data_IF_633107166677
#
_entry.id   IF_633107166677
#
_cell.length_a   1.000
_cell.length_b   1.000
_cell.length_c   1.000
_cell.angle_alpha   90.00
_cell.angle_beta   90.00
_cell.angle_gamma   90.00
#
_symmetry.space_group_name_H-M   'P 1'
#
loop_
_entity.id
_entity.type
_entity.pdbx_description
1 polymer ?
#
# COMPACT_ATOMS: atom_id res chain seq x y z
N UNK A 1 7.17 8.42 13.54
CA UNK A 1 6.40 8.01 12.61
C UNK A 1 6.90 8.83 10.82
N UNK A 2 6.24 8.45 10.20
CA UNK A 2 6.73 8.93 8.85
C UNK A 2 5.71 10.56 8.14
N UNK A 3 6.30 11.76 8.83
CA UNK A 3 5.64 12.73 8.60
C UNK A 3 4.87 13.26 7.32
N UNK A 4 5.20 12.28 6.37
CA UNK A 4 4.53 13.14 4.62
C UNK A 4 3.63 12.78 4.77
N UNK A 5 3.49 10.77 5.26
CA UNK A 5 2.26 10.33 5.40
C UNK A 5 1.31 10.20 6.59
N UNK A 6 0.62 11.74 5.54
CA UNK A 6 -0.79 11.72 6.65
C UNK A 6 -2.51 10.98 6.80
N UNK A 7 -3.44 11.03 6.87
CA UNK A 7 -4.48 10.44 6.61
C UNK A 7 -4.52 9.31 5.81
N UNK A 8 -5.15 10.17 4.41
CA UNK A 8 -4.92 9.16 3.24
C UNK A 8 -4.31 9.57 1.97
N UNK A 9 -3.71 8.43 1.14
CA UNK A 9 -3.33 8.38 -0.01
C UNK A 9 -4.08 7.92 -1.01
N UNK A 10 -3.87 7.89 -1.98
CA UNK A 10 -4.28 7.41 -3.12
C UNK A 10 -3.61 6.80 -3.48
N UNK A 11 -3.91 5.43 -4.57
CA UNK A 11 -3.49 4.58 -5.32
C UNK A 11 -3.35 5.15 -7.13
N UNK A 12 -2.62 4.98 -7.68
CA UNK A 12 -3.01 5.75 -9.34
C UNK A 12 -2.07 4.52 -10.01
N UNK A 13 -2.71 4.58 -11.61
CA UNK A 13 -2.13 3.34 -12.54
C UNK A 13 -1.04 4.19 -13.29
N UNK A 14 -0.40 3.53 -13.44
CA UNK A 14 0.89 3.87 -14.40
C UNK A 14 0.06 4.12 -15.90
N UNK A 15 -0.22 5.11 -16.67
CA UNK A 15 -0.59 5.73 -17.82
C UNK A 15 0.09 6.83 -18.51
N UNK A 16 -0.27 7.29 -19.81
CA UNK A 16 0.37 8.35 -20.45
C UNK A 16 -0.04 9.46 -19.49
N UNK A 17 -1.47 9.55 -19.28
CA UNK A 17 -2.06 10.83 -18.08
C UNK A 17 -1.44 10.79 -16.81
N UNK A 18 -0.39 10.00 -16.24
CA UNK A 18 -0.37 10.04 -14.91
C UNK A 18 0.00 11.48 -14.04
N UNK A 19 0.94 12.27 -14.84
CA UNK A 19 1.10 13.67 -14.15
C UNK A 19 -0.44 14.32 -13.91
N UNK A 20 -0.85 14.04 -14.66
CA UNK A 20 -2.57 14.92 -14.75
C UNK A 20 -3.17 14.62 -13.96
N UNK A 21 -3.34 13.09 -13.89
CA UNK A 21 -4.02 12.00 -12.59
C UNK A 21 -3.33 12.97 -11.26
N UNK A 22 -2.27 12.42 -11.39
CA UNK A 22 -1.41 13.04 -9.93
C UNK A 22 -2.00 14.27 -9.41
N UNK A 23 -1.79 15.55 -10.68
CA UNK A 23 -2.05 16.74 -9.86
C UNK A 23 -3.07 17.09 -9.31
N UNK A 24 -4.42 16.15 -10.24
CA UNK A 24 -5.87 16.25 -9.83
C UNK A 24 -6.33 15.53 -8.46
N UNK A 25 -5.27 14.07 -7.94
CA UNK A 25 -5.52 13.78 -6.68
C UNK A 25 -4.82 14.55 -5.68
N UNK A 26 -3.85 14.84 -5.91
CA UNK A 26 -3.02 16.40 -5.06
C UNK A 26 -4.19 17.90 -4.80
N UNK A 27 -4.86 18.19 -5.98
CA UNK A 27 -6.09 18.98 -6.06
C UNK A 27 -7.17 18.87 -4.97
N UNK A 28 -7.80 17.52 -5.09
CA UNK A 28 -8.39 16.83 -4.40
C UNK A 28 -8.06 16.68 -2.47
N UNK A 29 -6.78 16.75 -2.36
CA UNK A 29 -6.30 17.22 -0.83
C UNK A 29 -5.78 15.96 -0.22
N UNK A 30 -5.62 14.47 -1.58
CA UNK A 30 -5.04 13.38 -0.55
C UNK A 30 -3.20 13.95 -0.59
N UNK A 31 -3.03 13.32 0.69
CA UNK A 31 -1.51 13.46 1.21
C UNK A 31 -0.14 12.41 0.42
N UNK A 32 -0.58 11.24 -0.10
CA UNK A 32 -0.07 10.70 -1.06
C UNK A 32 -0.58 10.13 -2.21
N UNK A 33 0.48 9.93 -2.94
CA UNK A 33 0.21 9.09 -4.28
C UNK A 33 1.23 7.54 -4.08
N UNK A 34 -0.13 6.30 -4.21
CA UNK A 34 1.00 5.07 -4.59
C UNK A 34 0.62 4.18 -5.76
N UNK A 35 2.23 4.27 -6.04
CA UNK A 35 2.14 3.20 -7.19
C UNK A 35 2.60 1.57 -7.38
N UNK A 36 1.36 0.77 -7.82
CA UNK A 36 1.54 -0.94 -7.22
C UNK A 36 3.05 -1.29 -7.95
N UNK A 37 3.52 -1.92 -6.91
CA UNK A 37 5.32 -2.17 -7.59
C UNK A 37 5.32 -3.08 -9.16
N UNK A 38 3.94 -3.94 -9.03
CA UNK A 38 4.03 -4.79 -10.38
C UNK A 38 3.69 -3.68 -11.63
N UNK A 39 3.64 -2.47 -11.63
CA UNK A 39 3.58 -1.76 -12.65
C UNK A 39 5.04 -0.81 -12.71
N UNK A 40 5.92 -0.95 -11.78
CA UNK A 40 7.03 -0.31 -11.76
C UNK A 40 8.05 -1.40 -12.31
N UNK A 41 8.15 -1.36 -13.94
CA UNK A 41 9.24 -2.30 -14.62
C UNK A 41 10.32 -0.94 -14.76
N UNK A 42 10.12 0.40 -14.86
CA UNK A 42 11.29 1.26 -14.14
C UNK A 42 10.82 1.98 -13.44
N UNK A 43 11.73 2.57 -12.53
CA UNK A 43 11.45 3.63 -11.09
C UNK A 43 10.95 4.97 -11.54
N UNK A 44 11.13 5.38 -12.96
CA UNK A 44 10.70 6.77 -13.09
C UNK A 44 8.78 7.23 -13.35
N UNK A 45 8.33 6.10 -13.19
CA UNK A 45 6.80 6.93 -12.84
C UNK A 45 7.12 7.73 -11.38
N UNK A 46 7.65 7.44 -10.51
CA UNK A 46 7.58 8.10 -9.45
C UNK A 46 8.39 9.18 -9.70
N UNK A 47 9.04 9.55 -10.25
CA UNK A 47 10.30 10.70 -10.35
C UNK A 47 8.63 11.73 -11.21
N UNK A 48 8.49 11.05 -12.42
CA UNK A 48 7.13 11.96 -13.07
C UNK A 48 6.37 12.42 -12.45
N UNK A 49 5.48 11.60 -10.99
CA UNK A 49 4.91 12.01 -10.31
C UNK A 49 5.55 13.46 -9.53
N UNK A 50 6.85 13.14 -8.99
CA UNK A 50 7.22 14.24 -7.91
C UNK A 50 7.40 15.03 -8.66
N UNK A 51 7.90 15.60 -9.96
CA UNK A 51 7.89 16.74 -10.90
C UNK A 51 6.62 17.28 -11.14
N UNK A 52 5.45 16.79 -11.58
CA UNK A 52 4.39 17.25 -11.49
C UNK A 52 3.19 17.81 -10.44
N UNK A 53 3.76 17.28 -8.99
CA UNK A 53 3.15 17.64 -8.36
C UNK A 53 4.02 18.24 -6.90
N UNK A 54 3.32 18.90 -6.05
CA UNK A 54 3.66 20.12 -5.35
C UNK A 54 4.23 19.32 -3.59
N UNK A 55 3.30 18.97 -3.23
CA UNK A 55 2.98 18.90 -2.03
C UNK A 55 2.69 17.32 -1.59
N UNK A 56 2.61 16.41 -1.90
CA UNK A 56 2.36 15.33 -2.40
C UNK A 56 3.25 14.20 -1.95
N UNK A 57 3.36 12.95 -0.71
CA UNK A 57 4.27 12.11 -0.77
C UNK A 57 4.14 11.07 -2.02
N UNK A 58 5.55 10.61 -2.58
CA UNK A 58 5.08 9.36 -3.58
C UNK A 58 5.98 8.26 -3.13
N UNK A 59 4.99 7.44 -3.28
CA UNK A 59 5.18 5.79 -3.14
C UNK A 59 5.23 4.85 -3.62
N UNK A 60 6.25 3.91 -3.61
CA UNK A 60 6.07 2.84 -4.58
C UNK A 60 5.38 1.78 -3.33
N UNK A 61 4.28 1.19 -3.99
CA UNK A 61 3.58 0.48 -3.39
C UNK A 61 3.70 -1.24 -3.72
N UNK A 62 5.03 -2.00 -3.55
CA UNK A 62 6.15 -1.57 -3.40
C UNK A 62 7.20 -2.15 -4.44
N UNK A 63 7.97 -1.68 -4.39
CA UNK A 63 9.78 -1.75 -4.58
C UNK A 63 10.24 -3.21 -4.67
N UNK A 64 9.72 -4.45 -5.30
CA UNK A 64 10.50 -5.34 -5.28
C UNK A 64 12.31 -5.83 -5.38
N UNK A 65 12.54 -6.53 -4.25
CA UNK A 65 14.44 -6.29 -4.43
C UNK A 65 14.86 -7.12 -5.24
N UNK A 66 14.28 -8.16 -6.17
CA UNK A 66 14.54 -9.05 -7.16
C UNK A 66 14.03 -8.52 -8.38
N UNK A 67 13.14 -7.07 -8.56
CA UNK A 67 13.49 -6.14 -9.76
C UNK A 67 13.98 -5.00 -9.48
N UNK A 68 14.07 -4.47 -8.70
CA UNK A 68 14.99 -3.24 -8.29
C UNK A 68 15.83 -3.59 -7.40
N UNK A 69 17.31 -3.63 -7.59
CA UNK A 69 18.10 -4.11 -6.79
C UNK A 69 18.80 -2.82 -5.52
N UNK A 70 19.36 -2.58 -4.47
CA UNK A 70 19.49 -1.37 -3.81
C UNK A 70 20.23 -0.30 -4.38
N UNK A 71 21.07 -0.49 -4.92
CA UNK A 71 21.84 0.47 -5.93
C UNK A 71 20.65 1.29 -6.94
N UNK A 72 19.69 0.58 -8.00
CA UNK A 72 18.26 1.52 -8.71
C UNK A 72 18.04 2.18 -7.74
N UNK A 73 17.81 1.58 -5.95
CA UNK A 73 16.81 2.38 -5.48
C UNK A 73 17.46 3.36 -4.85
N UNK A 74 18.77 3.54 -4.27
CA UNK A 74 19.66 5.06 -3.53
C UNK A 74 19.47 6.00 -4.87
N UNK A 75 20.00 5.40 -6.15
CA UNK A 75 19.94 6.48 -7.02
C UNK A 75 18.35 6.93 -7.33
N UNK A 76 17.23 6.40 -7.16
CA UNK A 76 15.98 7.04 -7.14
C UNK A 76 15.57 7.99 -6.62
N UNK A 77 16.35 7.63 -4.88
CA UNK A 77 16.53 8.36 -3.71
C UNK A 77 16.68 9.49 -3.52
N UNK A 78 18.18 9.75 -4.61
CA UNK A 78 19.14 10.64 -4.41
C UNK A 78 18.44 11.72 -5.21
N UNK A 79 18.17 11.11 -6.72
CA UNK A 79 17.07 11.86 -7.63
C UNK A 79 15.70 12.50 -7.34
N UNK A 80 15.21 11.85 -6.46
CA UNK A 80 13.91 12.17 -5.96
C UNK A 80 14.48 13.51 -4.58
N UNK A 81 15.03 13.50 -4.53
CA UNK A 81 15.53 14.34 -2.83
C UNK A 81 16.28 15.43 -3.69
N UNK A 82 16.80 15.60 -4.75
CA UNK A 82 17.30 16.61 -5.89
C UNK A 82 15.90 17.21 -6.45
N UNK A 83 14.78 16.66 -6.65
CA UNK A 83 13.58 16.90 -7.45
C UNK A 83 12.99 17.94 -6.24
N UNK A 84 12.64 17.44 -5.30
CA UNK A 84 11.32 16.80 -4.22
C UNK A 84 11.79 16.67 -2.98
N UNK A 85 12.67 17.36 -2.05
CA UNK A 85 13.10 16.86 -0.86
C UNK A 85 11.98 16.61 -0.07
N UNK A 86 12.61 15.46 0.52
CA UNK A 86 11.76 14.85 1.58
C UNK A 86 10.67 14.34 1.02
N UNK A 87 9.82 14.26 -0.08
CA UNK A 87 8.78 13.78 -0.68
C UNK A 87 8.23 12.07 -1.09
N UNK A 88 9.75 11.63 -1.46
CA UNK A 88 9.64 9.80 -2.18
C UNK A 88 9.85 9.19 -0.13
N UNK A 89 8.86 8.89 -0.49
CA UNK A 89 8.92 7.35 0.74
C UNK A 89 9.05 6.18 -0.01
N UNK A 90 10.40 5.40 0.51
CA UNK A 90 10.48 3.98 -0.70
C UNK A 90 9.80 2.96 0.50
N UNK A 91 8.76 2.56 -0.03
CA UNK A 91 8.25 1.32 0.04
C UNK A 91 8.84 -0.54 -0.22
N UNK A 92 9.29 -1.16 0.61
CA UNK A 92 10.18 -1.89 -0.01
C UNK A 92 9.18 -3.68 0.39
N UNK A 93 9.58 -4.55 -0.38
CA UNK A 93 9.22 -5.80 -0.07
C UNK A 93 10.25 -6.83 -0.38
N UNK A 94 10.14 -7.77 0.15
CA UNK A 94 10.71 -8.80 -0.46
C UNK A 94 10.51 -9.90 -1.47
N UNK A 95 11.18 -10.47 -2.05
CA UNK A 95 11.28 -10.94 -3.48
C UNK A 95 10.12 -11.55 -3.59
N UNK A 96 9.22 -11.56 -5.10
CA UNK A 96 7.91 -11.86 -5.23
C UNK A 96 7.89 -13.76 -4.94
N UNK A 97 8.92 -13.97 -5.46
CA UNK A 97 8.92 -15.59 -5.24
C UNK A 97 9.66 -15.88 -4.08
N UNK A 98 8.50 -17.00 -3.39
CA UNK A 98 9.08 -17.57 -2.64
C UNK A 98 10.54 -18.34 -2.20
N UNK A 99 11.02 -17.76 -1.85
CA UNK A 99 12.70 -18.15 -1.77
C UNK A 99 13.64 -19.03 -0.57
N UNK A 100 14.02 -19.73 -0.12
CA UNK A 100 14.86 -20.27 0.84
C UNK A 100 15.58 -18.71 1.44
N UNK A 101 15.43 -17.98 2.29
CA UNK A 101 16.93 -17.33 2.86
C UNK A 101 16.10 -15.62 2.30
N UNK A 102 15.14 -15.60 1.59
CA UNK A 102 14.11 -14.22 1.21
C UNK A 102 14.19 -12.98 2.17
N UNK A 103 14.44 -13.38 4.03
CA UNK A 103 14.35 -12.41 4.91
C UNK A 103 15.93 -12.16 4.98
N UNK A 104 16.80 -13.07 5.05
CA UNK A 104 18.18 -12.67 4.65
C UNK A 104 18.16 -11.85 3.80
N UNK A 105 18.13 -12.37 2.24
CA UNK A 105 18.34 -11.01 1.47
C UNK A 105 17.91 -9.82 1.32
N UNK A 106 16.86 -9.54 2.06
CA UNK A 106 16.10 -8.42 2.17
C UNK A 106 17.04 -7.62 3.34
N UNK A 107 17.34 -8.63 4.38
CA UNK A 107 18.53 -8.22 5.73
C UNK A 107 19.84 -7.57 4.79
N UNK A 108 20.08 -8.16 3.90
CA UNK A 108 21.87 -7.52 3.39
C UNK A 108 21.41 -6.75 2.68
N UNK A 109 20.13 -6.16 1.60
CA UNK A 109 19.88 -5.32 1.15
C UNK A 109 19.91 -3.75 1.45
N UNK A 110 18.98 -4.27 2.64
CA UNK A 110 18.83 -3.36 3.68
C UNK A 110 20.05 -2.46 4.50
N UNK A 111 21.26 -3.66 4.62
CA UNK A 111 22.44 -2.94 4.90
C UNK A 111 23.18 -1.60 4.14
N UNK A 112 22.76 -2.32 3.06
CA UNK A 112 23.39 -1.05 1.81
C UNK A 112 22.63 0.12 1.62
N UNK A 113 21.26 -0.08 1.81
CA UNK A 113 20.37 0.89 1.58
C UNK A 113 20.30 2.02 2.79
N UNK A 114 20.64 1.44 4.35
CA UNK A 114 20.28 2.35 4.94
C UNK A 114 21.29 3.27 5.41
N UNK A 115 22.74 3.42 4.54
CA UNK A 115 23.27 4.53 4.09
C UNK A 115 23.30 5.87 3.92
N UNK A 116 21.96 5.46 2.49
CA UNK A 116 21.56 6.62 1.33
C UNK A 116 20.08 6.93 2.44
N UNK A 117 19.20 6.11 2.50
CA UNK A 117 17.49 5.98 2.33
C UNK A 117 17.16 6.23 3.99
N UNK A 118 16.82 6.93 4.57
CA UNK A 118 16.65 7.28 6.33
C UNK A 118 15.87 6.45 6.73
N UNK A 119 15.60 5.88 8.04
CA UNK A 119 14.97 4.93 8.26
C UNK A 119 13.53 5.70 8.43
N UNK A 120 12.82 6.72 8.90
CA UNK A 120 11.89 7.39 8.48
C UNK A 120 11.34 7.51 6.86
N UNK A 121 12.07 7.21 5.90
CA UNK A 121 11.56 7.92 4.64
C UNK A 121 11.57 6.11 4.02
N UNK A 122 11.40 5.00 4.63
CA UNK A 122 11.29 3.55 4.34
C UNK A 122 10.28 2.51 4.82
N UNK A 123 9.69 2.15 4.23
CA UNK A 123 8.09 1.27 4.83
C UNK A 123 8.90 -0.30 4.04
N UNK A 124 8.05 -1.29 5.00
CA UNK A 124 8.25 -2.51 4.63
C UNK A 124 6.75 -3.61 4.51
N UNK A 125 6.71 -3.89 3.23
CA UNK A 125 5.64 -4.76 3.36
C UNK A 125 5.41 -5.94 3.69
N UNK A 126 4.57 -5.95 5.16
CA UNK A 126 4.84 -6.99 5.98
C UNK A 126 3.10 -7.26 6.41
N UNK A 127 3.18 -8.79 6.56
CA UNK A 127 1.98 -9.11 6.87
C UNK A 127 2.15 -10.31 7.95
N UNK A 128 3.49 -10.89 7.91
CA UNK A 128 3.83 -11.99 9.13
C UNK A 128 4.70 -11.75 10.71
N UNK A 129 4.62 -12.16 11.45
CA UNK A 129 5.42 -11.78 12.74
C UNK A 129 6.64 -11.12 12.59
N UNK A 130 7.63 -11.91 11.95
CA UNK A 130 9.25 -11.77 11.50
C UNK A 130 9.43 -10.62 10.66
N UNK A 131 8.21 -10.27 9.66
CA UNK A 131 8.19 -8.97 9.27
C UNK A 131 8.05 -7.81 9.91
N UNK A 132 7.44 -7.97 10.29
CA UNK A 132 6.48 -6.72 11.39
C UNK A 132 7.79 -6.67 12.43
N UNK A 133 8.66 -7.48 12.84
CA UNK A 133 9.62 -7.13 14.00
C UNK A 133 10.57 -6.10 12.96
N UNK A 134 10.99 -7.43 12.21
CA UNK A 134 12.07 -6.27 11.15
C UNK A 134 11.35 -4.90 10.76
N UNK A 135 10.26 -4.85 10.55
CA UNK A 135 9.43 -3.72 10.33
C UNK A 135 9.66 -2.23 11.45
N UNK A 136 9.04 -3.03 12.44
CA UNK A 136 9.38 -1.92 13.66
C UNK A 136 10.86 -1.77 13.93
N UNK A 137 11.94 -2.32 13.64
CA UNK A 137 13.36 -2.51 13.89
C UNK A 137 14.03 -1.82 12.92
N UNK A 138 13.98 -2.02 12.10
CA UNK A 138 14.93 -1.33 10.95
C UNK A 138 14.03 -0.39 10.02
N UNK A 139 12.67 0.23 10.08
CA UNK A 139 11.79 0.75 9.33
C UNK A 139 11.32 2.44 9.87
N UNK A 140 10.75 3.03 9.20
CA UNK A 140 9.92 3.73 9.92
C UNK A 140 8.49 3.51 9.66
N UNK A 141 8.24 2.20 9.66
CA UNK A 141 6.79 1.53 9.36
C UNK A 141 6.62 0.59 8.31
N UNK A 142 5.33 -0.09 8.65
CA UNK A 142 5.09 -1.01 7.64
C UNK A 142 3.99 -0.73 6.79
N UNK A 143 3.37 -1.19 5.43
CA UNK A 143 2.57 -1.39 4.94
C UNK A 143 2.23 -2.82 4.65
N UNK A 144 0.56 -2.89 5.20
CA UNK A 144 -0.20 -4.10 5.15
C UNK A 144 -1.37 -3.95 3.35
N UNK A 145 -1.56 -5.07 3.10
CA UNK A 145 -2.94 -5.22 2.08
C UNK A 145 -3.68 -6.68 1.74
N UNK A 146 -4.63 -6.53 2.06
CA UNK A 146 -6.17 -7.21 1.81
C UNK A 146 -6.10 -7.78 3.56
N UNK A 147 -5.74 -7.07 4.32
CA UNK A 147 -6.58 -7.33 5.89
C UNK A 147 -7.99 -6.59 6.47
N UNK A 148 -8.41 -7.16 7.26
CA UNK A 148 -9.59 -6.54 8.13
C UNK A 148 -9.06 -6.05 9.05
N UNK A 149 -9.82 -5.16 9.99
CA UNK A 149 -9.42 -4.31 11.54
C UNK A 149 -8.88 -4.93 12.00
N UNK A 150 -9.45 -6.18 12.38
CA UNK A 150 -8.98 -7.16 13.66
C UNK A 150 -7.84 -7.19 13.23
N UNK A 151 -7.73 -8.05 12.10
CA UNK A 151 -5.64 -7.95 11.44
C UNK A 151 -4.86 -6.96 11.53
N UNK A 152 -5.70 -5.22 11.33
CA UNK A 152 -4.79 -4.21 11.53
C UNK A 152 -4.56 -4.07 12.90
N UNK A 153 -5.21 -4.07 13.83
CA UNK A 153 -5.22 -3.69 15.19
C UNK A 153 -4.11 -4.61 15.62
N UNK A 154 -3.99 -6.36 15.23
CA UNK A 154 -3.01 -6.99 15.91
C UNK A 154 -1.93 -6.74 15.00
N UNK A 155 -1.44 -6.16 14.22
CA UNK A 155 -0.64 -5.74 13.54
C UNK A 155 -0.14 -4.20 14.39
N UNK A 156 -0.89 -3.62 14.43
CA UNK A 156 -0.87 -2.57 15.27
C UNK A 156 0.01 -2.63 16.93
N UNK A 157 -0.59 -3.70 17.38
CA UNK A 157 -0.03 -4.39 18.69
C UNK A 157 1.35 -4.51 18.97
N UNK A 158 1.74 -5.28 17.26
CA UNK A 158 2.97 -5.42 16.81
C UNK A 158 4.02 -5.27 16.71
N UNK A 159 3.47 -3.68 15.94
CA UNK A 159 4.45 -3.04 15.47
C UNK A 159 4.78 -1.52 16.59
N UNK A 160 3.69 -1.75 17.30
CA UNK A 160 4.04 -0.32 18.60
C UNK A 160 3.67 0.90 17.92
N UNK A 161 3.67 1.71 18.78
CA UNK A 161 3.12 3.43 18.75
C UNK A 161 4.21 3.96 17.97
N UNK A 162 5.32 3.57 17.60
CA UNK A 162 6.58 4.30 17.42
C UNK A 162 6.80 4.35 15.56
N UNK A 163 5.72 3.69 15.25
CA UNK A 163 6.24 3.56 14.17
C UNK A 163 4.91 3.35 13.06
N UNK A 164 5.17 4.08 12.13
CA UNK A 164 3.81 3.92 11.28
C UNK A 164 3.14 2.75 10.19
N UNK A 165 2.17 2.62 10.62
CA UNK A 165 1.40 1.47 9.92
C UNK A 165 0.14 2.43 8.54
N UNK A 166 0.54 1.59 7.28
CA UNK A 166 0.30 1.97 6.65
C UNK A 166 -0.93 0.71 6.02
N UNK A 167 -2.51 0.87 5.68
CA UNK A 167 -3.38 -0.05 5.08
C UNK A 167 -3.68 0.22 3.83
N UNK A 168 -2.86 -0.74 2.67
CA UNK A 168 -3.27 -0.23 0.98
C UNK A 168 -4.74 -1.05 1.45
N UNK A 169 -5.90 -0.01 0.96
CA UNK A 169 -7.32 -0.56 1.32
C UNK A 169 -7.69 -0.64 -0.53
N UNK A 170 -8.34 -1.77 -0.92
CA UNK A 170 -8.53 -2.04 -2.34
C UNK A 170 -9.86 -1.78 -1.97
N UNK A 171 -10.61 -0.81 -3.42
CA UNK A 171 -11.72 0.07 -3.07
C UNK A 171 -12.94 -0.76 -4.40
N UNK A 172 -14.01 -0.82 -3.99
CA UNK A 172 -14.69 -1.27 -5.53
C UNK A 172 -16.14 -0.79 -5.17
N UNK A 173 -15.90 0.58 -5.47
CA UNK A 173 -17.58 1.48 -5.46
C UNK A 173 -18.09 0.95 -6.46
N UNK A 174 -19.35 0.00 -5.99
CA UNK A 174 -20.18 -0.69 -6.74
C UNK A 174 -20.98 -1.42 -5.60
N UNK A 175 -22.64 -0.91 -5.43
CA UNK A 175 -23.55 -1.08 -4.78
C UNK A 175 -23.91 -2.71 -5.19
N UNK A 176 -23.58 -3.48 -6.44
CA UNK A 176 -24.00 -4.50 -6.75
C UNK A 176 -22.59 -5.51 -5.91
N UNK A 177 -23.31 -6.58 -5.16
CA UNK A 177 -22.73 -7.58 -4.57
C UNK A 177 -22.02 -8.39 -5.27
N UNK A 178 -22.98 -8.97 -6.46
CA UNK A 178 -22.13 -9.98 -7.60
C UNK A 178 -20.88 -8.88 -8.15
N UNK A 179 -21.23 -7.85 -8.70
CA UNK A 179 -20.44 -7.18 -9.99
C UNK A 179 -19.02 -6.79 -8.66
N UNK A 180 -19.43 -6.48 -7.56
CA UNK A 180 -18.04 -6.09 -6.92
C UNK A 180 -17.29 -7.02 -6.38
N UNK A 181 -17.90 -8.32 -6.02
CA UNK A 181 -17.02 -9.60 -5.48
C UNK A 181 -16.41 -9.85 -6.73
N UNK A 182 -16.73 -9.88 -7.93
CA UNK A 182 -16.16 -10.65 -9.36
C UNK A 182 -15.08 -9.71 -9.37
N UNK A 183 -15.07 -8.18 -9.14
CA UNK A 183 -13.64 -7.60 -9.47
C UNK A 183 -12.92 -7.71 -8.48
N UNK A 184 -13.26 -7.54 -6.95
CA UNK A 184 -12.53 -8.10 -5.94
C UNK A 184 -11.71 -9.51 -5.96
N UNK A 185 -12.19 -10.43 -6.96
CA UNK A 185 -11.45 -11.80 -7.01
C UNK A 185 -10.92 -11.70 -8.23
N UNK A 186 -10.29 -10.63 -9.03
CA UNK A 186 -9.15 -11.23 -9.92
C UNK A 186 -7.95 -11.14 -9.43
N UNK A 187 -7.34 -9.60 -8.54
CA UNK A 187 -6.51 -9.08 -7.70
C UNK A 187 -6.05 -10.01 -6.51
N UNK A 188 -7.22 -10.86 -5.88
CA UNK A 188 -7.42 -11.56 -4.86
C UNK A 188 -6.41 -12.75 -5.26
N UNK A 189 -6.73 -13.26 -6.30
CA UNK A 189 -6.44 -14.52 -7.31
C UNK A 189 -5.44 -14.53 -7.34
N UNK A 190 -4.52 -13.15 -7.84
CA UNK A 190 -3.14 -13.30 -8.03
C UNK A 190 -2.16 -13.15 -7.05
N UNK A 191 -2.72 -12.51 -5.76
CA UNK A 191 -2.16 -12.01 -4.67
C UNK A 191 -2.28 -12.64 -3.44
N UNK A 192 -3.16 -13.98 -3.35
CA UNK A 192 -3.22 -15.18 -2.43
C UNK A 192 -1.64 -15.75 -2.86
N UNK A 193 -1.60 -16.13 -4.08
CA UNK A 193 -0.50 -17.12 -4.31
C UNK A 193 0.88 -15.97 -4.05
N UNK A 194 1.07 -15.24 -3.59
CA UNK A 194 2.45 -14.41 -3.22
C UNK A 194 2.57 -14.90 -2.06
N UNK A 195 3.69 -14.84 -1.46
CA UNK A 195 4.47 -15.56 -0.02
C UNK A 195 3.86 -14.88 1.40
N UNK A 196 2.61 -14.89 1.95
CA UNK A 196 2.39 -14.31 3.82
C UNK A 196 0.70 -14.26 2.96
N UNK A 197 0.25 -14.10 2.27
CA UNK A 197 -1.14 -13.85 2.02
C UNK A 197 -2.16 -15.33 2.88
N UNK A 198 -2.05 -16.05 2.68
CA UNK A 198 -2.32 -17.62 3.31
C UNK A 198 -2.32 -17.44 4.25
N UNK A 199 -1.21 -17.57 5.55
CA UNK A 199 -1.16 -17.61 6.48
C UNK A 199 -1.45 -15.96 7.02
N UNK A 200 -2.15 -15.05 6.64
CA UNK A 200 -2.83 -14.23 7.08
C UNK A 200 -3.78 -13.64 6.82
N UNK A 201 -4.54 -15.07 6.25
CA UNK A 201 -6.10 -14.52 6.02
C UNK A 201 -6.27 -15.92 7.02
N UNK A 202 -5.49 -16.81 7.08
CA UNK A 202 -5.56 -18.37 8.07
C UNK A 202 -5.57 -17.65 9.68
N UNK A 203 -5.18 -16.46 10.10
CA UNK A 203 -4.69 -15.85 11.11
C UNK A 203 -5.80 -15.03 11.13
N UNK A 204 -7.03 -14.34 10.25
CA UNK A 204 -7.94 -13.81 10.28
C UNK A 204 -9.23 -14.94 10.64
N UNK A 205 -8.89 -15.88 10.53
CA UNK A 205 -9.68 -16.89 10.65
C UNK A 205 -10.40 -18.08 9.48
N UNK A 206 -10.03 -17.72 8.25
CA UNK A 206 -10.52 -18.26 6.96
C UNK A 206 -9.78 -19.48 6.92
N UNK A 207 -10.77 -20.97 6.65
CA UNK A 207 -10.16 -22.02 6.17
C UNK A 207 -9.56 -22.48 4.94
N UNK A 208 -8.90 -23.09 4.83
CA UNK A 208 -7.85 -23.20 3.25
C UNK A 208 -9.05 -23.31 2.37
N UNK A 209 -10.06 -23.92 2.31
CA UNK A 209 -11.31 -24.23 1.39
C UNK A 209 -11.49 -22.86 1.22
N UNK A 210 -12.19 -21.99 2.16
CA UNK A 210 -12.38 -20.43 1.94
C UNK A 210 -11.40 -19.50 1.19
N UNK A 211 -10.01 -19.91 1.52
CA UNK A 211 -9.05 -19.01 1.17
C UNK A 211 -8.48 -19.48 -0.70
N UNK A 212 -8.94 -21.10 -0.83
CA UNK A 212 -8.56 -21.62 -2.32
C UNK A 212 -10.06 -21.00 -3.32
N UNK A 213 -11.13 -21.06 -2.54
CA UNK A 213 -12.30 -20.87 -3.35
C UNK A 213 -12.44 -19.32 -3.57
N UNK A 214 -11.79 -18.47 -2.80
CA UNK A 214 -11.72 -16.85 -2.18
C UNK A 214 -13.17 -16.66 -2.30
N UNK A 215 -13.64 -17.54 -0.98
CA UNK A 215 -15.14 -17.01 -1.06
C UNK A 215 -15.63 -15.74 -0.11
N UNK A 216 -17.64 -15.39 -0.66
CA UNK A 216 -17.12 -13.98 -0.22
C UNK A 216 -17.17 -13.36 0.99
N UNK A 217 -16.85 -14.18 2.10
CA UNK A 217 -16.50 -13.78 3.33
C UNK A 217 -15.02 -13.24 3.51
N UNK A 218 -14.23 -13.57 2.72
CA UNK A 218 -12.72 -13.28 2.68
C UNK A 218 -12.67 -11.83 1.69
N UNK A 219 -13.62 -11.89 0.87
CA UNK A 219 -13.60 -11.16 0.09
C UNK A 219 -14.18 -9.44 0.71
N UNK A 220 -15.15 -9.65 1.55
CA UNK A 220 -16.23 -8.85 2.03
C UNK A 220 -15.46 -8.61 3.20
N UNK A 221 -14.71 -9.07 3.97
CA UNK A 221 -13.67 -9.05 4.91
C UNK A 221 -12.05 -8.14 4.42
N UNK A 222 -11.58 -8.44 3.36
CA UNK A 222 -10.48 -7.63 3.06
C UNK A 222 -10.54 -6.61 2.05
N UNK A 223 -11.70 -6.30 0.81
CA UNK A 223 -12.36 -5.06 0.17
C UNK A 223 -12.88 -4.44 1.25
N UNK A 224 -13.00 -3.39 0.54
CA UNK A 224 -14.20 -2.16 0.67
C UNK A 224 -14.90 -2.16 -0.31
N UNK A 225 -15.65 -2.56 -0.14
CA UNK A 225 -16.81 -2.23 -1.63
C UNK A 225 -18.64 -1.71 -1.38
N UNK A 226 -19.30 -1.45 -2.18
CA UNK A 226 -20.56 -0.55 -2.14
C UNK A 226 -20.70 0.33 -2.36
N UNK A 227 -21.72 1.36 -2.17
CA UNK A 227 -21.77 2.77 -1.99
C UNK A 227 -20.82 3.29 -1.13
N UNK A 228 -20.70 5.06 -1.40
CA UNK A 228 -19.49 6.02 -0.61
C UNK A 228 -19.61 5.43 0.32
N UNK A 229 -20.54 5.93 1.00
CA UNK A 229 -20.77 5.48 2.57
C UNK A 229 -20.22 4.43 3.35
N UNK A 230 -20.98 3.07 2.78
CA UNK A 230 -20.04 1.68 3.34
C UNK A 230 -18.86 1.85 2.86
N UNK A 231 -18.19 2.30 2.10
CA UNK A 231 -16.61 1.70 1.48
C UNK A 231 -15.78 3.47 3.17
N UNK A 232 -16.23 4.48 3.04
CA UNK A 232 -15.75 5.13 3.94
C UNK A 232 -16.14 4.83 5.33
N UNK A 233 -17.20 4.29 5.26
CA UNK A 233 -17.57 3.34 6.96
C UNK A 233 -15.94 1.88 7.09
N UNK A 234 -15.47 1.26 6.49
CA UNK A 234 -14.41 0.20 5.98
C UNK A 234 -13.14 0.98 5.97
N UNK A 235 -13.16 2.90 5.47
CA UNK A 235 -11.67 3.07 5.96
C UNK A 235 -11.85 3.46 6.93
N UNK A 236 -12.62 4.32 8.17
CA UNK A 236 -12.47 4.23 9.46
C UNK A 236 -12.32 3.79 10.23
N UNK A 237 -12.80 2.22 9.49
CA UNK A 237 -12.23 1.24 10.90
C UNK A 237 -11.45 0.74 10.78
N UNK A 238 -10.43 1.18 9.66
CA UNK A 238 -9.04 0.88 9.69
C UNK A 238 -8.10 1.98 10.77
N UNK A 239 -8.74 3.00 10.40
CA UNK A 239 -8.31 4.27 11.35
C UNK A 239 -8.84 3.76 12.58
N UNK A 240 -9.72 3.34 13.10
CA UNK A 240 -9.69 2.86 14.37
C UNK A 240 -9.12 2.01 15.19
N UNK A 241 -9.04 0.94 14.01
CA UNK A 241 -8.23 -0.29 14.36
C UNK A 241 -6.30 0.42 14.04
N UNK A 242 -6.64 1.61 14.68
CA UNK A 242 -4.59 2.00 14.29
C UNK A 242 -4.03 2.39 13.08
N UNK A 243 -4.42 1.91 11.76
CA UNK A 243 -4.05 2.55 10.50
C UNK A 243 -3.83 4.35 11.09
N UNK A 244 -2.58 4.61 10.21
CA UNK A 244 -2.11 6.19 10.89
C UNK A 244 -2.32 6.26 9.06
N UNK A 245 -2.47 5.63 8.16
CA UNK A 245 -2.80 6.18 6.77
C UNK A 245 -2.80 5.18 6.36
N UNK A 246 -4.29 5.50 5.18
CA UNK A 246 -4.89 4.57 4.44
C UNK A 246 -4.61 4.85 3.12
N UNK A 247 -4.25 3.76 1.83
CA UNK A 247 -4.22 4.33 0.98
C UNK A 247 -5.59 3.50 0.30
N UNK A 248 -6.76 4.25 -0.63
CA UNK A 248 -7.24 3.92 -1.13
C UNK A 248 -7.33 3.47 -2.66
N UNK A 249 -7.28 2.70 -3.14
CA UNK A 249 -6.70 1.65 -3.94
C UNK A 249 -7.94 1.16 -5.18
N UNK A 250 -8.46 2.04 -6.00
CA UNK A 250 -9.52 1.49 -6.68
C UNK A 250 -9.65 0.62 -7.47
N UNK A 251 -10.71 -0.20 -7.64
CA UNK A 251 -10.52 -1.29 -8.40
C UNK A 251 -12.31 -1.38 -9.15
N UNK A 252 -12.43 -1.50 -10.68
CA UNK A 252 -13.48 -1.80 -11.58
C UNK A 252 -14.82 -0.27 -11.00
N UNK A 253 -16.27 -0.48 -11.22
CA UNK A 253 -16.61 0.27 -10.75
C UNK A 253 -16.32 2.03 -11.90
N UNK A 254 -16.88 2.70 -11.06
CA UNK A 254 -16.78 4.26 -12.23
C UNK A 254 -15.61 4.50 -13.00
N UNK A 255 -14.74 3.77 -12.07
CA UNK A 255 -12.78 4.28 -12.74
C UNK A 255 -11.87 4.68 -11.71
N UNK A 256 -10.90 4.87 -11.71
CA UNK A 256 -9.94 5.22 -10.66
C UNK A 256 -10.22 6.27 -10.37
N UNK A 257 -9.92 7.67 -11.06
CA UNK A 257 -10.16 8.98 -11.05
C UNK A 257 -11.38 9.22 -10.50
N UNK A 258 -12.77 8.75 -10.90
CA UNK A 258 -14.29 9.17 -10.51
C UNK A 258 -14.03 8.24 -9.42
N UNK A 259 -13.74 7.19 -8.58
CA UNK A 259 -13.98 6.71 -7.21
C UNK A 259 -13.15 7.60 -6.22
N UNK A 260 -11.57 8.12 -6.52
CA UNK A 260 -11.22 9.15 -5.41
C UNK A 260 -11.73 10.43 -5.80
N UNK A 261 -12.12 10.90 -6.67
CA UNK A 261 -13.02 12.49 -6.38
C UNK A 261 -14.09 12.30 -5.51
N UNK A 262 -15.13 10.84 -5.91
CA UNK A 262 -16.41 11.56 -5.14
C UNK A 262 -16.10 10.99 -3.83
N UNK A 263 -14.77 9.67 -3.43
CA UNK A 263 -14.57 10.12 -2.21
C UNK A 263 -13.82 10.84 -1.04
N UNK A 264 -13.24 11.78 -1.74
CA UNK A 264 -12.55 12.95 -0.85
C UNK A 264 -12.62 13.79 -0.59
N UNK A 265 -14.39 14.24 -0.44
CA UNK A 265 -15.09 15.41 0.07
C UNK A 265 -14.97 14.90 1.37
N UNK A 266 -15.23 13.61 1.63
CA UNK A 266 -15.43 13.35 2.68
C UNK A 266 -14.78 12.56 3.99
N UNK A 267 -13.17 12.78 3.03
CA UNK A 267 -12.14 12.20 3.48
C UNK A 267 -11.00 13.67 4.43
N UNK A 268 -10.75 13.93 3.18
CA UNK A 268 -9.86 15.05 3.08
C UNK A 268 -10.25 16.84 3.32
N UNK A 269 -11.47 16.59 3.87
CA UNK A 269 -12.30 17.90 4.07
C UNK A 269 -12.41 18.41 5.45
N UNK A 270 -12.36 17.47 6.31
CA UNK A 270 -12.75 17.39 7.79
C UNK A 270 -11.59 17.36 8.46
#
# INVERSE_FOLDING_TARGET
MIEALERYGAALTVTDDLEEHARAVEGWGYTSIWVAGGQLTTLEPLLRILRATTRVAVVPGIIALDVHGPEAIAELYAEAEAIAPGRLVVGLGGPQRTQAGALAALGTALDELEAVVPRERRLLAALGPRKLDLARDRFGGAVTLLVNPEYTAWVRDRLGGGSTLVVDQLVVLDEDAQTARAAAREPLGFLSRVGGYAAAFSRMGFTDTEIREMSDGLVDATFAWGGADRVLARLREQEAAGADHVVISPLGGPGELATLERLAPSLVGS
#
